data_IF_404052742212
#
_entry.id   IF_404052742212
#
_cell.length_a   1.000
_cell.length_b   1.000
_cell.length_c   1.000
_cell.angle_alpha   90.00
_cell.angle_beta   90.00
_cell.angle_gamma   90.00
#
_symmetry.space_group_name_H-M   'P 1'
#
loop_
_entity.id
_entity.type
_entity.pdbx_description
1 polymer ?
#
# COMPACT_ATOMS: atom_id res chain seq x y z
N UNK A 1 -12.35 20.25 -9.29
CA UNK A 1 -11.88 20.46 -8.44
C UNK A 1 -10.50 18.97 -8.47
N UNK A 2 -9.92 18.85 -8.15
CA UNK A 2 -8.54 18.15 -8.69
C UNK A 2 -8.55 17.44 -7.57
N UNK A 3 -8.48 15.88 -7.42
CA UNK A 3 -8.76 15.12 -6.71
C UNK A 3 -6.83 14.77 -6.79
N UNK A 4 -6.51 14.67 -5.24
CA UNK A 4 -5.19 14.12 -4.88
C UNK A 4 -4.64 13.09 -5.65
N UNK A 5 -5.01 11.64 -5.84
CA UNK A 5 -4.78 11.15 -6.83
C UNK A 5 -4.26 11.79 -8.21
N UNK A 6 -5.04 12.66 -8.62
CA UNK A 6 -4.49 13.49 -10.08
C UNK A 6 -3.57 14.24 -9.99
N UNK A 7 -2.95 14.85 -8.56
CA UNK A 7 -1.94 16.15 -8.89
C UNK A 7 -0.85 15.23 -8.16
N UNK A 8 -0.88 14.65 -7.59
CA UNK A 8 0.30 13.63 -6.65
C UNK A 8 -0.06 12.16 -6.61
N UNK A 9 0.52 11.69 -7.59
CA UNK A 9 0.56 9.93 -8.27
C UNK A 9 1.27 9.59 -7.03
N UNK A 10 1.50 8.06 -6.97
CA UNK A 10 2.11 7.32 -5.82
C UNK A 10 4.11 7.64 -6.49
N UNK A 11 3.94 8.16 -7.75
CA UNK A 11 5.67 8.27 -8.39
C UNK A 11 6.03 9.46 -7.30
N UNK A 12 5.04 10.19 -7.32
CA UNK A 12 5.36 11.26 -6.44
C UNK A 12 5.35 11.73 -5.07
N UNK A 13 4.51 10.59 -4.45
CA UNK A 13 4.14 10.45 -3.08
C UNK A 13 4.74 9.38 -2.55
N UNK A 14 5.58 8.90 -1.44
CA UNK A 14 5.87 8.19 -1.16
C UNK A 14 5.57 8.23 0.61
N UNK A 15 4.37 7.38 0.74
CA UNK A 15 3.59 7.31 2.20
C UNK A 15 4.15 5.95 3.01
N UNK A 16 4.88 5.36 2.78
CA UNK A 16 5.75 4.87 3.75
C UNK A 16 6.98 5.16 3.69
N UNK A 17 7.82 5.71 3.00
CA UNK A 17 9.13 6.41 3.62
C UNK A 17 8.63 7.31 4.53
N UNK A 18 7.59 8.30 4.31
CA UNK A 18 7.30 9.20 5.31
C UNK A 18 6.71 8.80 6.63
N UNK A 19 6.06 7.97 6.76
CA UNK A 19 5.69 7.16 8.09
C UNK A 19 6.53 6.25 8.37
N UNK A 20 7.32 5.67 7.40
CA UNK A 20 9.00 4.89 8.27
C UNK A 20 9.74 5.84 9.22
N UNK A 21 9.56 7.55 8.82
CA UNK A 21 10.81 8.43 9.29
C UNK A 21 9.52 8.82 11.14
N UNK A 22 8.38 8.33 10.93
CA UNK A 22 7.55 8.61 12.08
C UNK A 22 7.77 7.50 12.86
N UNK A 23 8.79 6.35 12.87
CA UNK A 23 8.86 5.00 13.59
C UNK A 23 8.47 3.94 13.48
N UNK A 24 7.53 4.21 12.23
CA UNK A 24 6.47 2.95 12.03
C UNK A 24 7.28 1.21 11.24
N UNK A 25 7.13 0.38 11.45
CA UNK A 25 7.15 -0.53 10.53
C UNK A 25 6.64 -0.57 9.33
N UNK A 26 7.35 0.12 8.15
CA UNK A 26 6.54 0.52 6.87
C UNK A 26 7.01 -0.43 5.56
N UNK A 27 5.84 -1.09 4.38
CA UNK A 27 6.33 -1.75 3.57
C UNK A 27 5.46 -1.02 1.95
N UNK A 28 6.36 -1.07 1.12
CA UNK A 28 5.33 -0.38 -0.15
C UNK A 28 5.56 -1.73 -1.00
N UNK A 29 4.12 -2.17 -1.33
CA UNK A 29 3.97 -3.03 -2.26
C UNK A 29 3.47 -2.68 -3.42
N UNK A 30 4.42 -3.41 -4.67
CA UNK A 30 4.31 -3.05 -5.68
C UNK A 30 2.91 -4.15 -6.78
N UNK A 31 4.13 -5.26 -6.17
CA UNK A 31 3.25 -7.07 -6.74
C UNK A 31 2.26 -7.70 -5.79
N UNK A 32 1.20 -7.93 -6.51
CA UNK A 32 0.04 -8.62 -5.63
C UNK A 32 0.72 -10.07 -5.23
N UNK A 33 1.63 -10.55 -5.44
CA UNK A 33 2.24 -12.16 -4.92
C UNK A 33 2.55 -11.43 -3.66
N UNK A 34 3.54 -10.22 -3.19
CA UNK A 34 3.90 -10.21 -1.93
C UNK A 34 2.93 -9.44 -0.87
N UNK A 35 1.48 -9.39 -0.99
CA UNK A 35 0.91 -8.83 -0.31
C UNK A 35 0.72 -9.70 1.23
N UNK A 36 1.06 -11.07 0.65
CA UNK A 36 0.68 -12.40 1.76
C UNK A 36 1.81 -11.91 3.13
N UNK A 37 3.20 -11.79 2.25
CA UNK A 37 4.11 -11.68 2.91
C UNK A 37 4.47 -10.37 3.63
N UNK A 38 4.29 -9.39 2.86
CA UNK A 38 4.19 -8.28 4.31
C UNK A 38 2.80 -8.05 4.67
N UNK A 39 1.89 -8.92 4.95
CA UNK A 39 0.99 -8.57 6.17
C UNK A 39 1.69 -9.19 7.17
N UNK A 40 2.38 -10.45 6.79
CA UNK A 40 2.52 -11.49 7.91
C UNK A 40 3.97 -10.77 8.66
N UNK A 41 4.92 -9.70 7.70
CA UNK A 41 5.75 -8.83 8.31
C UNK A 41 4.71 -8.07 9.40
N UNK A 42 4.20 -7.33 9.01
CA UNK A 42 3.50 -6.17 9.35
C UNK A 42 3.22 -6.77 10.76
N UNK A 43 2.38 -7.83 10.80
CA UNK A 43 1.86 -8.77 12.10
C UNK A 43 2.71 -9.25 12.72
N UNK A 44 4.03 -9.44 12.41
CA UNK A 44 5.01 -9.44 13.51
C UNK A 44 5.50 -8.25 14.16
N UNK A 45 5.61 -7.37 13.75
CA UNK A 45 5.84 -6.01 13.87
C UNK A 45 5.28 -5.62 14.91
N UNK A 46 3.51 -5.72 14.66
CA UNK A 46 2.81 -5.24 15.60
C UNK A 46 2.90 -6.08 17.27
N UNK A 47 2.87 -7.52 16.77
CA UNK A 47 3.18 -8.21 17.77
C UNK A 47 4.58 -7.80 18.89
N UNK A 48 5.43 -7.17 18.40
CA UNK A 48 6.52 -6.45 18.64
C UNK A 48 6.09 -5.11 19.16
N UNK A 49 5.12 -4.62 18.96
CA UNK A 49 4.93 -3.55 20.04
C UNK A 49 5.06 -2.12 18.99
N UNK A 50 5.30 -2.64 17.63
CA UNK A 50 5.43 -1.75 16.49
C UNK A 50 4.56 -1.44 15.76
N UNK A 51 4.13 -0.45 15.90
CA UNK A 51 2.86 -0.02 14.66
C UNK A 51 3.21 -0.09 13.46
N UNK A 52 2.40 -0.87 12.41
CA UNK A 52 2.62 -1.08 11.16
C UNK A 52 1.79 -0.65 9.78
N UNK A 53 2.22 -0.11 9.02
CA UNK A 53 0.93 0.70 7.99
C UNK A 53 2.09 -0.05 6.29
N UNK A 54 1.60 -0.75 5.84
CA UNK A 54 1.78 -1.51 4.39
C UNK A 54 0.72 -0.37 3.02
N UNK A 55 1.34 0.36 1.81
CA UNK A 55 1.26 0.99 1.09
C UNK A 55 1.09 0.07 -0.09
N UNK A 56 -0.43 -0.61 -0.63
CA UNK A 56 -0.16 -1.18 -1.67
C UNK A 56 -0.62 -0.21 -3.26
N UNK A 57 0.36 -0.15 -3.72
CA UNK A 57 0.05 0.17 -4.85
C UNK A 57 -0.80 -0.50 -6.19
N UNK A 58 -1.73 0.28 -6.29
CA UNK A 58 -3.15 -0.55 -7.21
C UNK A 58 -3.22 0.57 -8.36
N UNK A 59 -3.90 -0.61 -9.33
CA UNK A 59 -4.44 0.26 -10.71
C UNK A 59 -5.53 1.40 -10.39
N UNK A 60 -5.51 2.80 -10.59
CA UNK A 60 -6.55 3.68 -10.15
C UNK A 60 -7.89 3.09 -10.35
N UNK A 61 -8.44 2.16 -11.57
CA UNK A 61 -9.31 1.81 -11.54
C UNK A 61 -9.33 0.16 -11.60
N UNK A 62 -10.44 -0.66 -10.89
CA UNK A 62 -10.54 -1.81 -11.44
C UNK A 62 -10.77 -2.84 -12.16
N UNK A 63 -9.43 -3.48 -12.10
CA UNK A 63 -9.82 -4.68 -13.64
C UNK A 63 -10.58 -5.72 -13.17
N UNK A 64 -11.96 -5.78 -13.72
CA UNK A 64 -12.78 -6.54 -13.86
C UNK A 64 -12.56 -7.75 -14.76
N UNK A 65 -12.86 -8.99 -14.47
CA UNK A 65 -12.81 -9.99 -14.82
C UNK A 65 -14.04 -10.39 -16.12
N UNK A 66 -13.88 -11.20 -17.42
CA UNK A 66 -14.72 -11.20 -18.27
C UNK A 66 -16.28 -11.27 -17.45
N UNK A 67 -16.45 -12.01 -16.68
CA UNK A 67 -17.61 -12.78 -16.09
C UNK A 67 -18.62 -10.99 -15.37
N UNK A 68 -18.26 -10.07 -14.75
CA UNK A 68 -18.75 -9.16 -14.18
C UNK A 68 -19.52 -8.76 -15.47
N UNK A 69 -19.46 -9.48 -16.83
CA UNK A 69 -20.39 -8.45 -18.34
C UNK A 69 -21.48 -9.27 -18.80
N UNK A 70 -21.86 -10.52 -18.13
CA UNK A 70 -22.74 -11.10 -18.93
C UNK A 70 -24.12 -10.92 -18.23
#
# INVERSE_FOLDING_TARGET
DPFTHKVLGYDEVDMSKVIGELGYHTERVTEPSEVVLALKRAFSANQAGMPAYIEFICSQFPVYGGWVGK
#
